data_IF_464673122347
#
_entry.id   IF_464673122347
#
_cell.length_a   1.000
_cell.length_b   1.000
_cell.length_c   1.000
_cell.angle_alpha   90.00
_cell.angle_beta   90.00
_cell.angle_gamma   90.00
#
_symmetry.space_group_name_H-M   'P 1'
#
loop_
_entity.id
_entity.type
_entity.pdbx_description
1 polymer ?
#
# COMPACT_ATOMS: atom_id res chain seq x y z
N UNK A 1 -14.00 -37.90 3.99
CA UNK A 1 -12.92 -37.90 2.98
C UNK A 1 -11.48 -37.58 3.49
N UNK A 2 -10.49 -37.68 2.52
CA UNK A 2 -9.44 -37.90 2.89
C UNK A 2 -8.90 -36.71 3.39
N UNK A 3 -8.34 -36.19 4.44
CA UNK A 3 -7.67 -35.01 4.64
C UNK A 3 -6.27 -34.62 3.54
N UNK A 4 -5.88 -33.53 2.83
CA UNK A 4 -5.50 -33.19 1.79
C UNK A 4 -4.72 -31.69 2.50
N UNK A 5 -3.76 -31.68 2.00
CA UNK A 5 -2.84 -30.50 2.40
C UNK A 5 -1.93 -30.07 1.09
N UNK A 6 -1.98 -28.81 0.51
CA UNK A 6 -1.04 -28.61 -0.66
C UNK A 6 -0.78 -26.95 -1.03
N UNK A 7 -0.47 -27.16 -2.02
CA UNK A 7 0.42 -25.87 -2.71
C UNK A 7 0.20 -25.67 -4.34
N UNK A 8 0.02 -24.50 -4.91
CA UNK A 8 0.21 -24.71 -6.53
C UNK A 8 0.94 -23.86 -6.41
N UNK A 9 2.26 -23.61 -7.73
CA UNK A 9 2.99 -22.84 -8.04
C UNK A 9 2.08 -22.50 -9.73
N UNK A 10 2.51 -21.40 -9.80
CA UNK A 10 2.57 -21.25 -11.33
C UNK A 10 3.83 -19.99 -11.20
N UNK A 11 4.32 -20.24 -12.89
CA UNK A 11 4.93 -18.92 -13.09
C UNK A 11 4.81 -18.13 -13.81
N UNK A 12 5.10 -17.28 -13.99
CA UNK A 12 4.99 -15.49 -14.92
C UNK A 12 4.61 -16.22 -16.23
N UNK A 13 3.01 -15.47 -16.53
CA UNK A 13 2.62 -16.07 -17.84
C UNK A 13 2.27 -17.14 -18.35
N UNK A 14 2.30 -17.98 -17.32
CA UNK A 14 1.41 -19.35 -17.20
C UNK A 14 1.89 -20.67 -18.03
N UNK A 15 3.59 -20.31 -17.82
CA UNK A 15 4.73 -21.29 -18.89
C UNK A 15 4.59 -22.84 -18.02
N UNK A 16 4.52 -22.76 -16.53
CA UNK A 16 4.25 -23.67 -15.56
C UNK A 16 3.29 -23.95 -15.05
N UNK A 17 2.68 -24.73 -14.80
CA UNK A 17 2.32 -25.10 -13.05
C UNK A 17 2.50 -26.19 -12.21
N UNK A 18 2.40 -25.93 -11.29
CA UNK A 18 2.86 -26.87 -9.96
C UNK A 18 1.94 -27.11 -8.82
N UNK A 19 1.59 -28.34 -8.48
CA UNK A 19 0.80 -28.54 -7.17
C UNK A 19 1.75 -29.75 -6.58
N UNK A 20 2.45 -29.21 -5.36
CA UNK A 20 3.37 -30.39 -4.20
C UNK A 20 1.72 -30.55 -3.57
N UNK A 21 1.17 -31.67 -2.76
CA UNK A 21 0.30 -32.34 -1.85
C UNK A 21 0.57 -33.90 -1.25
N UNK A 22 -0.19 -33.56 -0.25
CA UNK A 22 0.24 -34.78 0.93
C UNK A 22 -1.27 -35.12 1.57
N UNK A 23 -1.34 -36.30 2.05
CA UNK A 23 -2.51 -37.26 2.98
C UNK A 23 -1.85 -37.46 4.01
N UNK A 24 -2.56 -38.04 4.68
CA UNK A 24 -1.58 -38.62 5.72
C UNK A 24 -0.81 -39.99 5.84
N UNK A 25 -0.88 -40.32 4.49
CA UNK A 25 -0.29 -41.30 3.83
C UNK A 25 0.84 -41.64 2.52
N UNK A 26 0.55 -40.17 1.85
CA UNK A 26 1.20 -40.21 0.87
C UNK A 26 1.43 -38.65 0.06
N UNK A 27 2.87 -38.52 -0.03
CA UNK A 27 3.03 -36.90 -0.76
C UNK A 27 3.31 -37.14 -2.12
N UNK A 28 3.07 -36.25 -2.71
CA UNK A 28 3.10 -36.24 -4.45
C UNK A 28 3.62 -34.43 -4.93
N UNK A 29 4.35 -34.29 -6.06
CA UNK A 29 4.46 -33.25 -6.65
C UNK A 29 4.18 -33.43 -7.87
N UNK A 30 3.58 -32.56 -8.53
CA UNK A 30 2.99 -32.43 -10.01
C UNK A 30 3.45 -31.27 -10.72
N UNK A 31 4.46 -31.83 -11.77
CA UNK A 31 4.04 -30.67 -12.95
C UNK A 31 3.53 -30.69 -14.30
N UNK A 32 3.28 -29.42 -14.66
CA UNK A 32 2.71 -29.29 -15.90
C UNK A 32 3.50 -28.02 -16.24
N UNK A 33 4.22 -28.55 -18.18
CA UNK A 33 4.88 -27.53 -18.69
C UNK A 33 4.93 -28.00 -19.99
N UNK A 34 5.34 -27.50 -20.79
CA UNK A 34 5.96 -27.78 -22.57
C UNK A 34 7.69 -27.35 -22.27
N UNK A 35 8.02 -28.37 -23.45
CA UNK A 35 9.72 -28.08 -23.27
C UNK A 35 10.00 -26.90 -23.82
N UNK A 36 9.43 -26.15 -24.23
CA UNK A 36 9.68 -24.91 -24.49
C UNK A 36 8.29 -24.02 -24.03
N UNK A 37 9.31 -22.55 -23.68
CA UNK A 37 7.99 -21.72 -22.98
C UNK A 37 6.73 -21.47 -23.82
N UNK A 38 6.35 -22.29 -23.65
CA UNK A 38 4.22 -22.17 -24.53
C UNK A 38 3.39 -21.87 -23.18
N UNK A 39 2.71 -21.11 -23.18
CA UNK A 39 1.56 -20.46 -22.12
C UNK A 39 0.65 -21.78 -22.36
N UNK A 40 0.31 -22.05 -20.88
CA UNK A 40 -0.73 -23.26 -20.69
C UNK A 40 -2.47 -22.56 -20.59
N UNK A 41 -2.88 -23.13 -21.57
CA UNK A 41 -4.51 -22.70 -21.74
C UNK A 41 -5.21 -23.69 -21.27
N UNK A 42 -5.03 -23.61 -20.11
CA UNK A 42 -6.13 -24.43 -19.40
C UNK A 42 -6.92 -23.93 -17.99
N UNK A 43 -8.19 -24.38 -18.05
CA UNK A 43 -8.86 -24.29 -16.88
C UNK A 43 -8.68 -24.51 -15.88
N UNK A 44 -8.40 -23.89 -14.78
CA UNK A 44 -8.12 -24.10 -13.50
C UNK A 44 -6.12 -24.50 -13.66
N UNK A 45 -5.85 -25.32 -12.38
CA UNK A 45 -4.56 -26.00 -12.45
C UNK A 45 -4.46 -27.21 -12.98
N UNK A 46 -3.76 -27.75 -13.95
CA UNK A 46 -4.15 -29.22 -14.47
C UNK A 46 -3.31 -30.32 -13.17
N UNK A 47 -2.29 -29.63 -12.54
CA UNK A 47 -1.28 -30.31 -12.03
C UNK A 47 -2.00 -30.79 -10.73
N UNK A 48 -2.84 -29.90 -10.22
CA UNK A 48 -3.47 -30.47 -9.19
C UNK A 48 -5.13 -31.09 -9.55
N UNK A 49 -5.39 -30.77 -10.67
CA UNK A 49 -6.29 -31.76 -11.34
C UNK A 49 -5.53 -33.17 -11.65
N UNK A 50 -4.77 -33.21 -11.89
CA UNK A 50 -3.94 -34.61 -11.92
C UNK A 50 -3.55 -35.27 -10.47
N UNK A 51 -3.32 -34.21 -9.65
CA UNK A 51 -2.73 -35.36 -8.38
C UNK A 51 -4.17 -35.50 -7.95
N UNK A 52 -5.03 -34.74 -7.99
CA UNK A 52 -6.46 -35.64 -7.19
C UNK A 52 -7.31 -36.58 -7.78
N UNK A 53 -6.79 -37.24 -9.20
CA UNK A 53 -7.30 -38.50 -9.98
C UNK A 53 -6.50 -39.01 -9.60
N UNK A 54 -4.94 -39.22 -9.88
CA UNK A 54 -3.69 -39.79 -9.16
C UNK A 54 -4.14 -40.47 -7.66
N UNK A 55 -4.54 -39.36 -6.87
CA UNK A 55 -4.53 -39.47 -5.42
C UNK A 55 -5.94 -40.06 -4.95
N UNK A 56 -6.94 -39.96 -5.67
CA UNK A 56 -8.20 -40.72 -5.55
C UNK A 56 -7.83 -41.72 -5.61
N UNK A 57 -7.35 -42.22 -6.30
CA UNK A 57 -7.09 -43.78 -6.97
C UNK A 57 -6.12 -44.43 -5.99
N UNK A 58 -5.44 -44.01 -5.63
CA UNK A 58 -4.18 -44.39 -4.85
C UNK A 58 -4.89 -44.73 -3.39
N UNK A 59 -5.79 -44.09 -3.07
CA UNK A 59 -6.56 -44.30 -2.37
C UNK A 59 -7.68 -44.75 -1.79
N UNK A 60 -7.91 -45.30 -3.15
CA UNK A 60 -9.46 -45.94 -3.09
C UNK A 60 -9.73 -46.96 -2.13
N UNK A 61 -8.86 -47.73 -1.70
CA UNK A 61 -8.95 -48.69 -0.49
C UNK A 61 -8.23 -48.48 0.70
N UNK A 62 -8.19 -47.28 1.35
CA UNK A 62 -7.24 -46.28 2.21
C UNK A 62 -8.17 -46.17 2.99
N UNK A 63 -8.66 -46.21 4.94
CA UNK A 63 -9.48 -45.98 5.57
C UNK A 63 -9.10 -44.04 5.25
N UNK A 64 -10.15 -43.71 5.80
CA UNK A 64 -10.63 -42.17 5.92
C UNK A 64 -9.42 -41.36 6.90
N UNK A 65 -8.58 -40.79 6.87
CA UNK A 65 -7.53 -40.57 7.93
C UNK A 65 -7.56 -38.75 7.82
N UNK A 66 -7.62 -38.06 8.84
CA UNK A 66 -7.14 -36.90 8.89
C UNK A 66 -5.75 -36.68 9.69
N UNK A 67 -4.93 -35.63 9.01
CA UNK A 67 -3.34 -35.51 10.17
C UNK A 67 -3.56 -35.16 11.56
N UNK A 68 -2.66 -35.89 12.30
CA UNK A 68 -2.65 -35.53 13.48
C UNK A 68 -2.54 -34.56 14.02
N UNK A 69 -2.89 -33.44 14.88
CA UNK A 69 -3.22 -33.05 15.28
C UNK A 69 -2.50 -32.66 17.30
N UNK A 70 -1.21 -31.88 17.52
CA UNK A 70 -0.97 -32.11 18.57
C UNK A 70 -2.16 -31.79 19.37
N UNK A 71 -2.34 -32.30 20.45
CA UNK A 71 -3.15 -32.02 21.50
C UNK A 71 -2.57 -31.02 22.96
N UNK A 72 -1.29 -30.72 22.49
CA UNK A 72 -0.64 -30.67 24.08
C UNK A 72 0.73 -29.98 23.15
N UNK A 73 1.72 -29.54 24.17
CA UNK A 73 2.57 -28.69 23.50
C UNK A 73 2.85 -27.42 22.85
N UNK A 74 1.45 -27.38 22.63
CA UNK A 74 1.61 -25.91 21.78
C UNK A 74 0.84 -24.20 22.75
N UNK A 75 1.34 -23.44 22.43
CA UNK A 75 1.39 -22.05 22.86
C UNK A 75 0.74 -21.41 22.11
N UNK A 76 -0.12 -20.09 21.88
CA UNK A 76 -1.08 -19.18 21.18
C UNK A 76 -0.32 -18.00 21.80
N UNK A 77 0.63 -17.89 20.70
CA UNK A 77 1.27 -16.11 20.93
C UNK A 77 0.25 -15.13 19.77
N UNK A 78 0.87 -13.77 19.95
CA UNK A 78 0.37 -12.97 19.51
C UNK A 78 1.26 -12.22 18.06
N UNK A 79 1.76 -12.41 17.25
CA UNK A 79 3.16 -11.42 17.04
C UNK A 79 3.02 -10.39 15.86
N UNK A 80 3.68 -9.96 15.54
CA UNK A 80 3.99 -9.01 14.39
C UNK A 80 4.44 -9.97 13.31
N UNK A 81 3.96 -9.70 11.90
CA UNK A 81 3.59 -10.12 10.87
C UNK A 81 5.12 -9.76 9.70
N UNK A 82 5.77 -8.59 10.42
CA UNK A 82 7.11 -8.02 9.80
C UNK A 82 8.34 -8.58 10.17
N UNK A 83 8.53 -8.66 11.49
CA UNK A 83 9.65 -9.30 12.48
C UNK A 83 9.30 -10.49 13.27
N UNK A 84 8.05 -11.08 13.36
CA UNK A 84 8.11 -12.60 14.10
C UNK A 84 8.07 -11.91 15.74
N UNK A 85 8.43 -10.87 16.06
CA UNK A 85 8.72 -10.90 17.49
C UNK A 85 7.05 -11.06 18.55
N UNK A 86 6.95 -10.39 19.16
CA UNK A 86 5.65 -10.65 19.97
C UNK A 86 4.93 -9.33 19.70
N UNK A 87 3.70 -8.73 18.91
CA UNK A 87 3.92 -7.69 18.28
C UNK A 87 3.38 -6.61 19.56
N UNK A 88 3.24 -5.40 19.20
CA UNK A 88 2.77 -4.61 19.83
C UNK A 88 1.36 -3.67 19.47
N UNK A 89 0.86 -2.57 20.09
CA UNK A 89 -0.18 -1.89 19.30
C UNK A 89 0.08 -1.02 18.12
N UNK A 90 1.58 -0.72 18.24
CA UNK A 90 2.06 -0.11 16.35
C UNK A 90 1.71 -1.28 15.56
N UNK A 91 1.94 -2.47 15.66
CA UNK A 91 1.84 -3.27 14.76
C UNK A 91 0.28 -3.14 14.30
N UNK A 92 -0.75 -3.04 15.20
CA UNK A 92 -1.95 -3.04 14.56
C UNK A 92 -2.48 -1.48 13.95
N UNK A 93 -1.82 -0.74 14.27
CA UNK A 93 -1.81 0.65 13.67
C UNK A 93 -1.06 1.06 12.31
N UNK A 94 -0.74 -0.26 11.41
CA UNK A 94 0.22 0.14 10.73
C UNK A 94 -0.92 0.70 9.35
N UNK A 95 0.01 1.63 8.27
CA UNK A 95 -0.71 2.29 7.58
C UNK A 95 -1.27 1.26 6.16
N UNK A 96 -0.13 0.08 6.29
CA UNK A 96 -0.95 -1.37 5.69
C UNK A 96 -2.07 -1.76 6.17
N UNK A 97 -2.67 -1.32 6.97
CA UNK A 97 -3.37 -2.26 8.22
C UNK A 97 -2.53 -3.12 8.89
N UNK A 98 -3.28 -3.72 9.85
CA UNK A 98 -2.89 -4.44 10.90
C UNK A 98 -2.51 -5.57 10.69
N UNK A 99 -1.26 -5.47 10.93
CA UNK A 99 0.39 -6.58 10.74
C UNK A 99 0.35 -7.64 11.79
N UNK A 100 -0.67 -7.69 13.09
CA UNK A 100 -0.92 -8.23 14.70
C UNK A 100 -1.56 -9.97 13.39
N UNK A 101 -0.89 -10.87 14.07
CA UNK A 101 -1.26 -12.52 13.58
C UNK A 101 -1.24 -13.02 14.95
N UNK A 102 -2.19 -13.81 15.57
CA UNK A 102 -2.01 -15.23 16.06
C UNK A 102 -1.88 -16.79 15.76
N UNK A 103 -0.82 -17.38 16.57
CA UNK A 103 0.00 -18.40 15.64
C UNK A 103 0.31 -19.21 16.90
N UNK A 104 -0.03 -20.50 16.75
CA UNK A 104 0.46 -21.47 17.68
C UNK A 104 1.93 -21.82 17.60
N UNK A 105 2.95 -21.77 18.70
CA UNK A 105 3.92 -22.40 18.11
C UNK A 105 4.61 -23.59 19.56
N UNK A 106 5.25 -23.89 19.17
CA UNK A 106 5.79 -25.41 19.81
C UNK A 106 6.27 -24.48 21.56
N UNK A 107 5.68 -25.18 22.44
CA UNK A 107 5.97 -24.65 24.03
C UNK A 107 7.43 -24.59 24.04
N UNK A 108 7.30 -23.56 24.65
CA UNK A 108 9.25 -22.88 25.03
C UNK A 108 9.72 -22.44 23.68
N UNK A 109 9.27 -22.36 22.55
CA UNK A 109 9.81 -21.52 21.24
C UNK A 109 8.89 -20.11 20.93
N UNK A 110 7.79 -19.99 21.61
CA UNK A 110 7.42 -18.54 22.12
C UNK A 110 8.58 -17.29 21.94
N UNK A 111 8.68 -16.14 20.98
CA UNK A 111 9.36 -15.25 21.21
C UNK A 111 8.89 -14.21 21.94
N UNK A 112 10.22 -14.13 22.81
CA UNK A 112 10.07 -12.96 24.18
C UNK A 112 10.50 -11.74 24.24
N UNK A 113 10.79 -11.43 22.92
CA UNK A 113 11.18 -9.86 22.19
C UNK A 113 9.75 -9.46 21.58
N UNK A 114 9.33 -7.92 22.24
CA UNK A 114 8.47 -7.34 21.54
C UNK A 114 8.79 -6.62 20.47
N UNK A 115 8.22 -6.62 19.35
CA UNK A 115 8.10 -5.60 18.20
C UNK A 115 8.84 -4.32 18.57
N UNK A 116 10.04 -3.85 17.38
CA UNK A 116 10.37 -2.20 17.80
C UNK A 116 11.03 -1.83 16.32
N UNK A 117 10.19 -2.94 15.28
CA UNK A 117 10.72 -2.64 13.79
C UNK A 117 9.60 -1.24 13.32
N UNK A 118 8.07 -1.24 14.09
CA UNK A 118 7.00 -0.35 13.86
C UNK A 118 7.10 0.70 14.41
N UNK A 119 7.60 1.69 14.02
CA UNK A 119 7.15 3.38 14.27
C UNK A 119 6.28 4.03 14.23
N UNK A 120 6.18 5.16 15.36
CA UNK A 120 4.57 6.18 14.97
C UNK A 120 5.21 6.78 13.87
N UNK A 121 3.87 6.98 13.19
CA UNK A 121 4.20 8.00 12.07
C UNK A 121 3.04 8.91 12.21
N UNK A 122 2.84 10.34 12.14
CA UNK A 122 1.43 11.59 12.43
C UNK A 122 1.14 11.43 10.76
N UNK A 123 -0.22 10.85 10.82
CA UNK A 123 -0.58 10.77 9.70
C UNK A 123 -2.27 11.64 9.00
N UNK A 124 -2.24 11.93 8.41
CA UNK A 124 -3.79 12.93 7.93
C UNK A 124 -4.78 11.78 7.06
N UNK A 125 -5.51 12.16 8.26
CA UNK A 125 -6.72 10.89 7.28
C UNK A 125 -7.25 11.36 6.26
N UNK A 126 -7.50 12.85 5.76
CA UNK A 126 -7.93 13.35 4.37
C UNK A 126 -6.74 13.15 3.33
N UNK A 127 -5.94 13.38 3.67
CA UNK A 127 -4.93 12.95 2.85
C UNK A 127 -4.57 11.99 2.02
N UNK A 128 -4.77 11.00 3.35
CA UNK A 128 -4.41 9.43 3.63
C UNK A 128 -2.76 9.39 3.45
N UNK A 129 -1.57 10.55 3.58
CA UNK A 129 -0.47 10.78 3.74
C UNK A 129 0.03 10.98 4.76
N UNK A 130 1.28 11.25 5.31
CA UNK A 130 2.29 11.66 6.23
C UNK A 130 1.45 12.62 6.41
N UNK A 131 0.79 13.14 8.12
CA UNK A 131 1.34 14.60 7.94
C UNK A 131 1.78 15.72 7.83
N UNK A 132 1.85 16.50 7.30
CA UNK A 132 2.28 18.37 7.81
C UNK A 132 1.85 19.22 8.57
N UNK A 133 2.84 20.26 8.86
CA UNK A 133 2.38 21.34 9.82
C UNK A 133 0.95 21.89 9.22
N UNK A 134 0.65 22.16 8.06
CA UNK A 134 -0.49 22.41 7.69
C UNK A 134 -1.99 21.46 8.28
N UNK A 135 -1.62 20.18 8.14
CA UNK A 135 -3.04 19.78 8.58
C UNK A 135 -3.38 19.84 9.13
N UNK A 136 -5.14 20.11 9.87
CA UNK A 136 -5.61 20.06 11.34
C UNK A 136 -5.83 18.76 11.81
N UNK A 137 -5.11 19.64 13.25
CA UNK A 137 -4.98 18.54 14.15
C UNK A 137 -6.34 17.31 14.32
N UNK A 138 -7.51 18.06 14.03
CA UNK A 138 -8.69 16.81 14.37
C UNK A 138 -8.75 15.76 12.92
N UNK A 139 -7.20 15.91 11.91
CA UNK A 139 -7.43 15.45 10.73
C UNK A 139 -5.88 14.40 11.01
N UNK A 140 -5.38 14.49 12.38
CA UNK A 140 -4.14 13.74 12.39
C UNK A 140 -4.82 12.87 13.08
N UNK A 141 -4.20 11.49 13.13
CA UNK A 141 -3.84 10.36 13.72
C UNK A 141 -2.79 9.63 13.78
N UNK A 142 -2.76 9.00 15.31
CA UNK A 142 -1.40 8.19 14.95
C UNK A 142 -1.82 6.65 14.28
N UNK A 143 -0.46 6.37 13.59
CA UNK A 143 -0.55 5.02 12.96
C UNK A 143 1.23 4.92 12.84
N UNK A 144 1.78 3.66 12.47
CA UNK A 144 2.43 3.61 12.23
C UNK A 144 3.51 2.70 11.08
N UNK A 145 4.60 2.88 10.87
CA UNK A 145 5.67 1.95 9.71
C UNK A 145 6.19 1.28 9.95
N UNK A 146 6.63 0.68 9.40
CA UNK A 146 7.77 -0.48 9.64
C UNK A 146 9.30 -0.15 9.16
N UNK A 147 10.53 -0.09 9.72
CA UNK A 147 11.50 0.40 9.50
C UNK A 147 12.39 -0.62 9.71
N UNK A 148 12.46 -1.53 8.81
CA UNK A 148 13.23 -2.84 7.98
C UNK A 148 14.46 -2.97 8.56
N UNK A 149 14.95 -1.56 8.79
CA UNK A 149 16.44 -1.49 9.45
C UNK A 149 16.35 -2.52 10.81
N UNK A 150 15.19 -2.08 11.53
CA UNK A 150 15.30 -2.30 12.78
C UNK A 150 14.89 -3.85 12.96
N UNK A 151 14.16 -4.79 12.03
CA UNK A 151 12.87 -5.88 11.81
C UNK A 151 14.21 -7.34 12.04
N UNK A 152 15.31 -6.92 11.48
CA UNK A 152 16.20 -8.09 11.51
C UNK A 152 16.12 -8.82 10.37
N UNK A 153 15.29 -8.29 8.93
CA UNK A 153 15.12 -8.88 8.38
C UNK A 153 15.19 -8.12 7.24
N UNK A 154 15.88 -8.94 5.92
CA UNK A 154 16.33 -7.79 4.88
C UNK A 154 14.70 -7.32 4.10
N UNK A 155 14.54 -6.27 3.67
CA UNK A 155 13.27 -5.52 2.79
C UNK A 155 13.75 -6.33 1.60
N UNK A 156 12.56 -6.95 0.76
CA UNK A 156 13.56 -7.29 -0.29
C UNK A 156 12.88 -6.89 -1.48
N UNK A 157 13.75 -6.89 -2.08
CA UNK A 157 13.92 -5.62 -3.62
C UNK A 157 12.65 -6.20 -4.57
N UNK A 158 11.95 -5.17 -4.73
CA UNK A 158 10.43 -5.49 -5.52
C UNK A 158 9.09 -6.05 -4.75
N UNK A 159 9.57 -5.64 -3.17
CA UNK A 159 8.23 -5.48 -2.21
C UNK A 159 7.25 -4.87 -2.58
N UNK A 160 6.16 -4.79 -2.76
CA UNK A 160 4.71 -4.36 -3.14
C UNK A 160 4.38 -3.19 -2.45
N UNK A 161 4.24 -3.39 -0.73
CA UNK A 161 4.60 -2.39 0.18
C UNK A 161 5.81 -1.66 0.62
N UNK A 162 6.37 -1.46 -0.37
CA UNK A 162 7.61 -0.64 0.15
C UNK A 162 7.75 1.16 0.01
N UNK A 163 6.32 1.50 -0.59
CA UNK A 163 6.00 3.06 -0.07
C UNK A 163 5.48 2.95 0.64
N UNK A 164 5.01 2.02 1.64
CA UNK A 164 4.85 2.40 2.83
C UNK A 164 5.65 2.01 4.25
N UNK A 165 6.81 1.62 3.66
CA UNK A 165 7.99 1.41 4.28
C UNK A 165 8.79 2.94 5.34
N UNK A 166 9.09 3.23 6.62
CA UNK A 166 9.37 4.45 7.38
C UNK A 166 10.58 5.15 6.34
N UNK A 167 11.62 4.54 5.55
CA UNK A 167 12.09 5.37 4.64
C UNK A 167 11.54 6.04 3.87
N UNK A 168 10.42 5.35 2.90
CA UNK A 168 9.62 5.91 1.81
C UNK A 168 8.91 6.95 2.55
N UNK A 169 8.24 6.99 3.43
CA UNK A 169 7.23 7.94 4.34
C UNK A 169 8.07 9.28 4.76
N UNK A 170 8.67 9.25 4.40
CA UNK A 170 10.29 10.03 5.11
C UNK A 170 10.55 11.04 4.01
N UNK A 171 9.96 10.72 2.23
CA UNK A 171 9.73 11.95 1.07
C UNK A 171 9.25 12.45 1.43
N UNK A 172 9.06 13.62 0.53
CA UNK A 172 7.81 14.67 0.29
C UNK A 172 6.73 14.00 -0.96
N UNK A 173 6.99 13.59 -1.67
CA UNK A 173 6.09 13.06 -2.07
C UNK A 173 5.20 12.07 -1.00
N UNK A 174 5.61 11.57 0.19
CA UNK A 174 4.29 10.95 0.86
C UNK A 174 4.30 11.54 1.94
N UNK A 175 3.81 12.94 1.73
CA UNK A 175 3.36 13.89 2.37
C UNK A 175 2.12 14.26 2.14
N UNK A 176 0.91 15.03 3.62
CA UNK A 176 0.19 15.51 2.67
C UNK A 176 -0.17 16.09 2.16
N UNK A 177 -0.61 16.15 0.46
CA UNK A 177 -0.81 17.10 -0.73
C UNK A 177 -2.06 17.88 -0.22
N UNK A 178 -3.08 17.60 0.39
CA UNK A 178 -4.11 18.20 0.10
C UNK A 178 -4.24 19.29 1.01
N UNK A 179 -3.81 19.43 2.08
CA UNK A 179 -3.19 20.47 2.88
C UNK A 179 -1.61 21.23 3.08
N UNK A 180 -1.79 21.82 2.40
CA UNK A 180 -0.80 22.98 2.33
C UNK A 180 -0.89 24.67 2.89
N UNK A 181 0.27 25.32 2.77
CA UNK A 181 0.56 26.79 3.09
C UNK A 181 -0.83 27.36 2.51
N UNK A 182 -0.87 27.08 1.17
CA UNK A 182 -1.74 27.67 0.35
C UNK A 182 -3.70 27.32 0.86
N UNK A 183 -3.43 26.17 1.11
CA UNK A 183 -5.10 26.05 1.37
C UNK A 183 -5.43 26.60 3.58
N UNK A 184 -4.07 26.56 3.97
CA UNK A 184 -4.42 27.24 5.40
C UNK A 184 -4.59 28.83 5.05
N UNK A 185 -4.13 29.49 4.47
CA UNK A 185 -4.68 30.97 4.38
C UNK A 185 -6.21 31.31 4.07
N UNK A 186 -6.57 31.95 5.15
CA UNK A 186 -7.78 32.69 5.44
C UNK A 186 -7.97 33.21 3.87
N UNK A 187 -8.93 33.06 3.23
CA UNK A 187 -9.09 33.81 2.16
C UNK A 187 -9.81 35.11 2.78
N UNK A 188 -10.13 35.46 4.10
CA UNK A 188 -10.60 36.89 4.40
C UNK A 188 -9.19 37.88 4.88
N UNK A 189 -8.60 36.92 4.97
CA UNK A 189 -6.80 37.69 5.36
C UNK A 189 -6.76 38.82 4.45
N UNK A 190 -6.15 39.99 5.00
CA UNK A 190 -6.72 41.22 4.10
C UNK A 190 -4.93 41.02 3.68
N UNK A 191 -3.71 40.43 4.36
CA UNK A 191 -2.28 40.53 3.37
C UNK A 191 -2.31 38.96 2.80
N UNK A 192 -3.40 38.26 2.16
CA UNK A 192 -3.37 37.32 1.53
C UNK A 192 -3.35 37.84 0.08
N UNK A 193 -2.79 37.72 -0.76
CA UNK A 193 -2.22 37.96 -2.11
C UNK A 193 -3.53 37.62 -3.45
N UNK A 194 -3.73 36.72 -2.65
CA UNK A 194 -4.92 35.65 -3.26
C UNK A 194 -6.75 36.13 -3.14
N UNK A 195 -6.67 36.99 -1.54
CA UNK A 195 -8.14 37.58 -1.29
C UNK A 195 -8.61 38.19 -2.32
N UNK A 196 -9.76 38.46 -2.86
CA UNK A 196 -10.24 39.12 -4.28
C UNK A 196 -11.00 40.21 -3.39
N UNK A 197 -10.90 40.65 -2.42
CA UNK A 197 -11.10 41.62 -1.16
C UNK A 197 -10.41 42.35 -1.17
N UNK A 198 -8.76 41.85 -1.02
CA UNK A 198 -7.44 42.65 -0.83
C UNK A 198 -7.37 43.74 -1.92
N UNK A 199 -6.88 44.67 -1.54
CA UNK A 199 -6.61 46.22 -2.19
C UNK A 199 -5.28 46.60 -2.81
N UNK A 200 -4.37 45.85 -2.53
CA UNK A 200 -3.35 45.18 -3.30
C UNK A 200 -3.02 44.71 -4.33
N UNK A 201 -4.14 43.57 -4.41
CA UNK A 201 -4.23 42.44 -5.90
C UNK A 201 -4.25 43.30 -6.60
N UNK A 202 -3.19 43.16 -7.90
CA UNK A 202 -3.00 44.18 -8.94
C UNK A 202 -4.54 43.36 -9.93
N UNK A 203 -5.14 41.79 -9.54
CA UNK A 203 -6.44 41.78 -10.54
C UNK A 203 -7.58 41.98 -10.05
N UNK A 204 -7.73 42.84 -8.20
CA UNK A 204 -8.67 43.29 -8.04
C UNK A 204 -9.53 44.27 -8.91
N UNK A 205 -10.50 44.38 -9.20
CA UNK A 205 -10.87 45.98 -9.79
C UNK A 205 -11.55 46.97 -9.26
N UNK A 206 -11.39 46.36 -7.86
CA UNK A 206 -11.74 47.82 -7.25
C UNK A 206 -10.35 48.66 -6.59
N UNK A 207 -8.74 48.18 -6.87
CA UNK A 207 -7.98 48.46 -6.77
C UNK A 207 -7.71 49.95 -7.50
N UNK A 208 -7.99 51.43 -6.97
CA UNK A 208 -7.71 52.45 -7.65
C UNK A 208 -6.62 53.04 -8.41
N UNK A 209 -5.45 52.18 -8.28
CA UNK A 209 -4.37 52.26 -9.06
C UNK A 209 -4.19 50.89 -10.29
N UNK A 210 -4.82 50.62 -10.73
CA UNK A 210 -5.17 49.55 -11.93
C UNK A 210 -5.60 50.78 -13.38
N UNK A 211 -4.75 50.66 -14.28
CA UNK A 211 -4.86 51.26 -14.92
C UNK A 211 -5.79 51.25 -15.98
N UNK A 212 -6.63 49.87 -16.11
CA UNK A 212 -7.43 49.37 -16.40
C UNK A 212 -8.93 49.85 -16.27
N UNK A 213 -9.01 50.73 -15.18
CA UNK A 213 -10.49 51.10 -14.64
C UNK A 213 -9.91 52.60 -14.16
N UNK A 214 -8.75 53.17 -15.18
CA UNK A 214 -9.23 54.77 -15.66
C UNK A 214 -10.14 55.50 -16.26
N UNK A 215 -11.33 56.13 -16.25
CA UNK A 215 -11.77 56.30 -17.14
C UNK A 215 -11.61 57.92 -17.76
N UNK A 216 -10.42 58.08 -17.35
CA UNK A 216 -9.49 59.40 -18.44
C UNK A 216 -8.71 58.63 -19.10
N UNK A 217 -8.40 57.32 -19.35
CA UNK A 217 -7.22 56.89 -20.55
C UNK A 217 -8.12 56.66 -21.48
N UNK A 218 -7.86 58.00 -22.71
CA UNK A 218 -8.12 57.17 -23.98
C UNK A 218 -7.42 56.04 -24.47
N UNK A 219 -8.30 54.96 -25.06
CA UNK A 219 -7.59 54.28 -26.18
C UNK A 219 -6.59 54.79 -26.65
N UNK A 220 -5.10 54.31 -26.19
CA UNK A 220 -4.25 54.72 -27.35
C UNK A 220 -4.15 54.46 -28.77
N UNK A 221 -4.30 55.43 -29.42
CA UNK A 221 -4.45 54.57 -31.21
C UNK A 221 -3.30 54.35 -31.96
N UNK A 222 -1.91 53.97 -30.96
CA UNK A 222 -1.03 53.43 -31.09
C UNK A 222 -1.17 51.62 -30.82
N UNK A 223 -2.08 50.81 -30.37
CA UNK A 223 -1.76 49.73 -30.20
C UNK A 223 -2.17 48.36 -30.99
N UNK A 224 -1.05 48.23 -31.36
CA UNK A 224 -0.81 46.86 -32.80
C UNK A 224 -1.90 46.42 -32.89
N UNK A 225 -2.74 45.98 -31.60
CA UNK A 225 -4.05 45.06 -32.23
C UNK A 225 -5.04 45.76 -32.10
N UNK A 226 -5.12 46.96 -33.00
CA UNK A 226 -6.28 47.85 -33.75
C UNK A 226 -5.58 47.96 -35.30
N UNK A 227 -4.13 47.91 -35.55
CA UNK A 227 -4.17 48.12 -36.38
C UNK A 227 -4.58 47.16 -37.80
N UNK A 228 -5.33 47.62 -38.59
CA UNK A 228 -6.12 47.13 -40.00
C UNK A 228 -5.26 46.40 -40.34
N UNK A 229 -3.74 46.70 -40.61
CA UNK A 229 -2.59 46.26 -41.49
C UNK A 229 -2.22 45.60 -40.95
N UNK A 230 -2.05 44.41 -40.19
CA UNK A 230 -1.43 43.62 -39.40
C UNK A 230 -1.62 42.15 -39.75
N UNK A 231 -0.36 41.84 -40.58
CA UNK A 231 -0.66 40.77 -41.73
C UNK A 231 -0.98 39.50 -40.66
N UNK A 232 -0.47 39.18 -39.33
CA UNK A 232 -0.82 38.57 -38.26
C UNK A 232 -2.12 37.91 -37.74
N UNK A 233 -3.03 38.81 -38.37
CA UNK A 233 -4.58 38.36 -37.45
C UNK A 233 -5.40 37.24 -38.43
#
# INVERSE_FOLDING_TARGET
GMTVAGKTGTTTDNYDRYFAGYTPYYVAAVWTGYEVNVKINASGNPSAQLFRKVMSKVHENLPNKSFDTPSSGLTTVTVCMDCGNLASDLCAADVRGSRVQRVQVASGTAPDQTCTCHVAVQWCTEGDAVATEFCPADMIVEKSAVDYTRSGVAASAGCRDAQYFLSALQGDDAKCQVHTEATTTDPTDPDNPTDPNNPTDPDNPTDPTDPSTDPDNPTDPTDPSTDPDNPDN
#
